data_IF_433501950216
#
_entry.id   IF_433501950216
#
_cell.length_a   1.000
_cell.length_b   1.000
_cell.length_c   1.000
_cell.angle_alpha   90.00
_cell.angle_beta   90.00
_cell.angle_gamma   90.00
#
_symmetry.space_group_name_H-M   'P 1'
#
loop_
_entity.id
_entity.type
_entity.pdbx_description
1 polymer ?
#
# COMPACT_ATOMS: atom_id res chain seq x y z
N UNK A 1 7.55 -4.85 -21.96
CA UNK A 1 7.34 -4.26 -20.83
C UNK A 1 6.53 -5.00 -19.56
N UNK A 2 6.60 -5.77 -18.75
CA UNK A 2 5.57 -6.51 -18.68
C UNK A 2 5.03 -6.16 -17.54
N UNK A 3 5.24 -4.72 -16.52
CA UNK A 3 4.43 -4.10 -15.67
C UNK A 3 4.30 -2.75 -15.62
N UNK A 4 4.57 -2.03 -16.66
CA UNK A 4 4.46 -0.55 -17.02
C UNK A 4 3.13 -0.02 -16.23
N UNK A 5 2.09 -1.03 -16.83
CA UNK A 5 0.56 -0.67 -15.84
C UNK A 5 0.36 -0.37 -14.32
N UNK A 6 1.06 -1.19 -14.04
CA UNK A 6 1.15 -1.52 -12.45
C UNK A 6 1.93 -0.57 -11.91
N UNK A 7 2.41 0.36 -12.24
CA UNK A 7 2.96 1.74 -12.11
C UNK A 7 1.81 2.68 -11.45
N UNK A 8 0.84 3.19 -12.54
CA UNK A 8 -0.40 3.59 -12.16
C UNK A 8 -0.82 3.35 -10.82
N UNK A 9 -1.16 2.26 -10.75
CA UNK A 9 -1.58 1.61 -9.30
C UNK A 9 -1.07 1.96 -7.52
N UNK A 10 0.14 1.64 -8.33
CA UNK A 10 0.97 1.74 -6.50
C UNK A 10 1.22 3.26 -6.86
N UNK A 11 1.67 4.08 -7.67
CA UNK A 11 1.46 5.66 -7.61
C UNK A 11 0.14 6.70 -7.10
N UNK A 12 -1.48 6.09 -7.86
CA UNK A 12 -2.40 6.43 -7.19
C UNK A 12 -2.66 6.24 -5.73
N UNK A 13 -2.69 5.06 -5.09
CA UNK A 13 -2.67 4.49 -4.14
C UNK A 13 -1.31 5.58 -3.05
N UNK A 14 -0.19 5.40 -3.27
CA UNK A 14 0.52 6.78 -2.53
C UNK A 14 -0.16 8.12 -2.64
N UNK A 15 -0.67 8.54 -3.61
CA UNK A 15 -1.41 10.11 -3.43
C UNK A 15 -2.42 9.49 -2.62
N UNK A 16 -3.33 9.19 -2.79
CA UNK A 16 -4.72 8.61 -2.05
C UNK A 16 -3.81 8.80 -0.18
N UNK A 17 -2.81 8.13 0.55
CA UNK A 17 -1.83 7.85 1.70
C UNK A 17 -2.08 9.17 1.86
N UNK A 18 -1.07 10.39 0.98
CA UNK A 18 -0.73 11.16 1.01
C UNK A 18 -1.71 12.51 1.23
N UNK A 19 -3.03 12.39 0.65
CA UNK A 19 -3.89 13.36 1.17
C UNK A 19 -4.69 12.76 2.15
N UNK A 20 -4.85 11.32 2.53
CA UNK A 20 -5.21 10.76 4.01
C UNK A 20 -4.21 11.53 5.40
N UNK A 21 -2.86 11.70 4.77
CA UNK A 21 -1.97 11.77 6.07
C UNK A 21 -1.95 13.65 6.64
N UNK A 22 -2.95 14.12 5.89
CA UNK A 22 -2.96 15.42 6.48
C UNK A 22 -3.71 15.21 7.74
N UNK A 23 -3.83 16.14 8.94
CA UNK A 23 -4.35 16.38 9.85
C UNK A 23 -5.77 16.44 10.05
N UNK A 24 -6.81 16.35 10.64
CA UNK A 24 -8.47 16.70 10.60
C UNK A 24 -8.77 17.48 11.77
N UNK A 25 -8.10 17.45 12.89
CA UNK A 25 -8.03 17.71 14.03
C UNK A 25 -8.16 19.00 14.54
N UNK A 26 -8.03 19.84 13.63
CA UNK A 26 -7.37 21.62 13.24
C UNK A 26 -9.19 22.18 13.02
N UNK A 27 -9.66 21.49 11.81
CA UNK A 27 -11.29 21.24 10.80
C UNK A 27 -11.99 21.61 11.85
N UNK A 28 -12.31 22.77 12.55
CA UNK A 28 -13.59 22.66 13.91
C UNK A 28 -14.21 23.84 13.41
N UNK A 29 -15.33 23.70 13.56
CA UNK A 29 -16.31 25.32 13.07
C UNK A 29 -17.13 25.15 14.96
N UNK A 30 -17.20 26.88 15.28
CA UNK A 30 -17.93 26.44 16.50
C UNK A 30 -19.39 26.21 16.51
N UNK A 31 -19.91 25.52 17.20
CA UNK A 31 -21.44 25.04 17.40
C UNK A 31 -22.14 25.60 18.76
N UNK A 32 -23.59 24.95 18.39
CA UNK A 32 -24.42 25.46 19.62
C UNK A 32 -24.15 27.04 20.17
N UNK A 33 -23.81 28.17 19.17
CA UNK A 33 -24.34 29.22 19.64
C UNK A 33 -23.16 30.06 19.76
N UNK A 34 -21.46 29.09 19.94
CA UNK A 34 -20.58 29.47 20.22
C UNK A 34 -19.98 28.71 21.37
N UNK A 35 -20.89 28.09 21.97
CA UNK A 35 -20.34 27.12 23.09
C UNK A 35 -19.59 26.11 22.95
N UNK A 36 -19.62 25.76 21.98
CA UNK A 36 -18.87 24.34 21.07
C UNK A 36 -17.98 24.70 20.43
N UNK A 37 -16.69 25.28 20.88
CA UNK A 37 -15.69 26.05 19.81
C UNK A 37 -14.55 25.24 19.37
N UNK A 38 -14.62 23.87 19.75
CA UNK A 38 -13.37 23.01 20.25
C UNK A 38 -14.38 21.71 19.81
N UNK A 39 -12.95 21.34 18.85
CA UNK A 39 -13.49 19.53 18.64
C UNK A 39 -11.92 19.03 17.93
N UNK A 40 -11.71 17.78 18.08
CA UNK A 40 -10.92 16.84 17.99
C UNK A 40 -10.88 16.18 16.42
N UNK A 41 -12.26 16.11 15.81
CA UNK A 41 -12.43 15.16 14.66
C UNK A 41 -12.12 13.80 15.12
N UNK A 42 -12.38 13.08 16.25
CA UNK A 42 -12.11 12.09 16.31
C UNK A 42 -11.96 11.05 15.53
N UNK A 43 -13.48 10.53 15.40
CA UNK A 43 -14.02 9.77 14.47
C UNK A 43 -13.42 9.68 12.94
N UNK A 44 -13.59 10.96 12.88
CA UNK A 44 -12.66 11.01 10.94
C UNK A 44 -11.08 10.64 11.35
N UNK A 45 -10.16 11.21 12.50
CA UNK A 45 -9.36 10.96 12.50
C UNK A 45 -8.61 9.34 12.75
N UNK A 46 -9.35 8.40 13.01
CA UNK A 46 -9.50 6.78 13.25
C UNK A 46 -9.84 6.33 11.91
N UNK A 47 -10.48 7.19 11.09
CA UNK A 47 -10.57 6.21 9.70
C UNK A 47 -9.96 6.23 8.84
N UNK A 48 -9.04 7.62 8.76
CA UNK A 48 -8.02 7.53 7.61
C UNK A 48 -6.89 6.86 8.15
N UNK A 49 -5.75 6.64 8.78
CA UNK A 49 -5.33 5.24 9.38
C UNK A 49 -5.76 4.38 8.97
N UNK A 50 -6.93 3.84 9.53
CA UNK A 50 -7.25 2.14 8.60
C UNK A 50 -6.96 2.37 6.99
N UNK A 51 -7.66 3.32 6.78
CA UNK A 51 -7.43 3.43 5.38
C UNK A 51 -6.09 3.54 4.42
N UNK A 52 -4.90 4.39 5.44
CA UNK A 52 -4.07 4.33 4.90
C UNK A 52 -3.19 2.72 4.75
N UNK A 53 -3.55 2.09 6.20
CA UNK A 53 -3.14 0.58 6.40
C UNK A 53 -3.80 0.17 5.02
N UNK A 54 -4.66 -0.10 5.05
CA UNK A 54 -5.19 -1.24 3.54
C UNK A 54 -4.60 -0.65 2.02
N UNK A 55 -4.75 0.93 1.56
CA UNK A 55 -3.58 0.98 0.60
C UNK A 55 -2.44 0.81 0.61
N UNK A 56 -1.27 0.60 2.15
CA UNK A 56 0.17 0.52 1.61
C UNK A 56 0.06 -1.12 2.28
N UNK A 57 -0.98 -1.94 2.58
CA UNK A 57 -0.99 -3.51 2.00
C UNK A 57 -1.07 -3.95 0.58
N UNK A 58 -1.91 -3.10 -0.15
CA UNK A 58 -1.44 -3.03 -1.66
C UNK A 58 -0.48 -2.80 -2.50
N UNK A 59 0.32 -1.74 -1.87
CA UNK A 59 1.52 -0.80 -2.40
C UNK A 59 2.47 -2.29 -1.66
N UNK A 60 2.39 -2.32 -0.65
CA UNK A 60 3.94 -3.94 -0.24
C UNK A 60 3.25 -5.20 -1.02
N UNK A 61 2.28 -5.38 -1.15
CA UNK A 61 2.03 -6.57 -1.80
C UNK A 61 2.23 -6.54 -3.43
N UNK A 62 2.41 -5.25 -4.27
CA UNK A 62 2.81 -5.42 -5.34
C UNK A 62 3.97 -5.08 -5.42
N UNK A 63 4.69 -4.45 -4.39
CA UNK A 63 6.31 -4.74 -4.32
C UNK A 63 6.96 -5.93 -4.19
N UNK A 64 6.05 -6.85 -3.09
CA UNK A 64 6.77 -8.24 -2.66
C UNK A 64 6.39 -9.03 -4.96
N UNK A 65 5.11 -8.80 -5.00
CA UNK A 65 5.23 -9.76 -6.36
C UNK A 65 6.42 -9.17 -7.37
N UNK A 66 6.73 -7.64 -7.24
CA UNK A 66 7.74 -7.32 -8.73
C UNK A 66 9.27 -7.93 -7.49
N UNK A 67 9.25 -8.31 -6.49
CA UNK A 67 10.65 -8.38 -5.85
C UNK A 67 10.87 -9.96 -5.96
N UNK A 68 10.00 -10.91 -6.21
CA UNK A 68 10.04 -11.92 -6.32
C UNK A 68 9.91 -11.94 -7.80
N UNK A 69 9.46 -11.59 -8.41
CA UNK A 69 10.14 -11.93 -10.18
C UNK A 69 11.18 -11.24 -10.32
N UNK A 70 11.36 -10.28 -9.87
CA UNK A 70 13.10 -9.71 -10.29
C UNK A 70 13.91 -11.02 -9.68
N UNK A 71 13.76 -11.47 -8.00
CA UNK A 71 14.39 -12.81 -7.89
C UNK A 71 14.77 -13.84 -8.97
N UNK A 72 13.46 -14.21 -9.33
CA UNK A 72 13.20 -15.19 -10.34
C UNK A 72 14.28 -14.97 -11.71
N UNK A 73 14.46 -13.65 -11.89
CA UNK A 73 15.12 -13.22 -13.58
C UNK A 73 16.42 -13.02 -13.29
N UNK A 74 16.71 -13.12 -12.00
CA UNK A 74 18.27 -13.06 -11.74
C UNK A 74 19.06 -14.25 -11.24
N UNK A 75 18.39 -15.59 -12.14
CA UNK A 75 18.98 -16.76 -12.24
C UNK A 75 20.22 -17.18 -11.81
N UNK A 76 20.53 -17.87 -11.21
CA UNK A 76 22.26 -18.77 -10.39
C UNK A 76 22.31 -17.85 -9.39
N UNK A 77 21.79 -17.16 -8.29
CA UNK A 77 22.17 -16.65 -7.09
C UNK A 77 21.79 -17.33 -6.04
N UNK A 78 22.41 -17.45 -4.68
CA UNK A 78 21.82 -17.78 -3.54
C UNK A 78 21.39 -16.82 -2.96
N UNK A 79 20.45 -16.76 -2.95
CA UNK A 79 19.02 -15.80 -1.94
C UNK A 79 19.78 -16.45 -0.70
N UNK A 80 19.67 -15.32 0.40
CA UNK A 80 19.67 -15.14 1.98
C UNK A 80 19.01 -16.00 2.37
N UNK A 81 18.73 -16.83 3.24
CA UNK A 81 17.97 -17.70 4.25
C UNK A 81 16.38 -17.73 4.52
N UNK A 82 16.50 -16.25 4.54
CA UNK A 82 14.88 -15.83 5.04
C UNK A 82 14.15 -15.37 3.74
N UNK A 83 14.89 -14.73 3.00
CA UNK A 83 14.42 -14.24 1.60
C UNK A 83 13.94 -15.44 0.83
N UNK A 84 14.52 -16.09 0.89
CA UNK A 84 14.86 -17.13 -0.35
C UNK A 84 13.24 -18.46 0.11
N UNK A 85 13.18 -17.80 1.79
CA UNK A 85 12.42 -18.73 2.42
C UNK A 85 10.67 -17.87 2.34
N UNK A 86 11.07 -16.62 1.55
CA UNK A 86 9.91 -16.12 1.44
C UNK A 86 9.91 -15.57 0.13
N UNK A 87 9.90 -16.04 -0.67
CA UNK A 87 10.00 -16.19 -2.01
C UNK A 87 9.24 -17.34 -2.25
N UNK A 88 9.61 -18.62 -1.98
CA UNK A 88 8.83 -19.91 -1.46
C UNK A 88 7.92 -19.59 -1.26
N UNK A 89 7.33 -18.75 0.08
CA UNK A 89 6.19 -18.80 0.09
C UNK A 89 5.07 -17.93 -0.42
N UNK A 90 5.56 -16.85 -1.15
CA UNK A 90 5.40 -15.65 -2.12
C UNK A 90 4.49 -17.01 -3.34
N UNK A 91 5.45 -17.72 -3.41
CA UNK A 91 5.04 -19.04 -4.99
C UNK A 91 4.33 -19.59 -4.93
N UNK A 92 3.87 -20.15 -3.21
CA UNK A 92 2.85 -21.00 -2.88
C UNK A 92 1.29 -20.17 -3.36
N UNK A 93 1.39 -18.46 -3.47
CA UNK A 93 -0.08 -17.85 -3.28
C UNK A 93 0.02 -17.12 -4.79
N UNK A 94 1.19 -16.81 -5.40
CA UNK A 94 1.57 -16.29 -6.74
C UNK A 94 2.44 -16.89 -7.67
N UNK A 95 2.31 -17.71 -8.60
CA UNK A 95 3.04 -18.53 -9.94
C UNK A 95 4.01 -17.02 -10.65
N UNK A 96 4.84 -17.86 -10.80
CA UNK A 96 6.03 -16.42 -11.49
C UNK A 96 5.56 -16.56 -12.82
N UNK A 97 5.70 -14.80 -13.62
CA UNK A 97 4.63 -14.90 -14.76
C UNK A 97 5.48 -14.29 -15.63
N UNK A 98 5.88 -15.15 -16.98
CA UNK A 98 6.31 -15.10 -17.85
C UNK A 98 5.94 -13.83 -18.91
N UNK A 99 4.79 -13.69 -19.17
CA UNK A 99 3.73 -12.86 -19.73
C UNK A 99 2.91 -12.18 -18.86
N UNK A 100 2.14 -10.65 -19.10
CA UNK A 100 1.42 -10.17 -17.85
C UNK A 100 -0.24 -10.82 -18.74
N UNK A 101 -0.53 -12.47 -17.88
CA UNK A 101 -2.18 -12.21 -18.12
C UNK A 101 -2.78 -11.57 -17.68
N UNK A 102 -3.88 -10.93 -18.01
CA UNK A 102 -4.95 -10.26 -17.25
C UNK A 102 -5.78 -11.44 -17.40
N UNK A 103 -6.72 -12.15 -17.12
CA UNK A 103 -7.86 -13.25 -16.76
C UNK A 103 -9.15 -12.27 -16.56
#
# INVERSE_FOLDING_TARGET
MAFSTIQKTFTALDAEIRSLANPVSMDTFPLAGEIEDRSTSAPLAVQRPDKILDDLCYVLGIELMLAGQAMDLRRGETFGEITGKGLAVLRKQYRFMIRMTVY
#
